data_IF_554772959235
#
_entry.id   IF_554772959235
#
_cell.length_a   1.000
_cell.length_b   1.000
_cell.length_c   1.000
_cell.angle_alpha   90.00
_cell.angle_beta   90.00
_cell.angle_gamma   90.00
#
_symmetry.space_group_name_H-M   'P 1'
#
loop_
_entity.id
_entity.type
_entity.pdbx_description
1 polymer ?
#
# COMPACT_ATOMS: atom_id res chain seq x y z
N UNK A 1 13.55 31.94 -22.78
CA UNK A 1 12.17 32.77 -23.12
C UNK A 1 11.10 32.51 -22.13
N UNK A 2 9.87 33.88 -21.95
CA UNK A 2 9.11 33.58 -21.03
C UNK A 2 7.84 33.80 -21.53
N UNK A 3 6.91 33.36 -22.14
CA UNK A 3 5.07 33.12 -22.31
C UNK A 3 4.30 33.61 -21.29
N UNK A 4 3.54 34.64 -21.90
CA UNK A 4 2.28 34.96 -20.73
C UNK A 4 1.03 34.47 -21.20
N UNK A 5 0.41 33.80 -20.63
CA UNK A 5 -0.85 33.64 -21.89
C UNK A 5 -2.02 33.23 -21.04
N UNK A 6 -3.30 33.87 -21.20
CA UNK A 6 -4.52 33.27 -20.33
C UNK A 6 -5.23 32.69 -21.80
N UNK A 7 -5.79 31.76 -22.21
CA UNK A 7 -6.00 30.81 -23.38
C UNK A 7 -7.01 29.73 -22.32
N UNK A 8 -7.97 29.33 -23.16
CA UNK A 8 -8.90 27.96 -22.66
C UNK A 8 -7.58 26.49 -23.29
N UNK A 9 -7.21 26.68 -24.57
CA UNK A 9 -6.51 25.41 -25.06
C UNK A 9 -5.02 26.32 -25.18
N UNK A 10 -3.90 25.36 -25.01
CA UNK A 10 -2.38 25.48 -25.48
C UNK A 10 -2.14 24.12 -26.04
N UNK A 11 -2.25 24.28 -27.42
CA UNK A 11 -1.72 23.10 -27.82
C UNK A 11 -0.17 23.17 -28.34
N UNK A 12 0.47 22.59 -27.86
CA UNK A 12 1.93 22.15 -28.26
C UNK A 12 2.94 20.67 -28.34
N UNK A 13 2.00 20.18 -29.02
CA UNK A 13 1.63 19.05 -29.68
C UNK A 13 3.01 18.96 -30.77
N UNK A 14 3.87 18.24 -30.97
CA UNK A 14 5.22 18.10 -31.82
C UNK A 14 5.48 19.38 -32.04
N UNK A 15 5.98 20.02 -30.96
CA UNK A 15 6.59 21.34 -30.79
C UNK A 15 8.15 21.11 -30.16
N UNK A 16 9.02 21.83 -30.73
CA UNK A 16 10.40 21.36 -30.51
C UNK A 16 10.98 22.93 -29.71
N UNK A 17 11.57 22.81 -28.37
CA UNK A 17 12.02 24.00 -27.76
C UNK A 17 13.57 23.49 -27.48
N UNK A 18 14.27 24.33 -28.22
CA UNK A 18 15.80 24.53 -28.54
C UNK A 18 15.88 25.66 -27.31
N UNK A 19 15.73 25.61 -26.39
CA UNK A 19 16.15 26.88 -25.44
C UNK A 19 15.26 26.69 -24.27
N UNK A 20 15.46 27.08 -22.83
CA UNK A 20 15.14 27.44 -21.80
C UNK A 20 13.79 27.89 -21.66
N UNK A 21 12.70 27.89 -21.60
CA UNK A 21 11.33 28.56 -21.52
C UNK A 21 10.46 28.41 -20.38
N UNK A 22 9.47 29.40 -20.30
CA UNK A 22 8.56 29.35 -19.19
C UNK A 22 7.30 29.77 -19.72
N UNK A 23 6.40 29.18 -19.37
CA UNK A 23 4.79 28.93 -19.83
C UNK A 23 4.40 29.48 -18.39
N UNK A 24 3.92 31.00 -18.50
CA UNK A 24 2.75 30.89 -17.32
C UNK A 24 1.25 31.01 -18.01
N UNK A 25 0.63 30.41 -17.23
CA UNK A 25 -0.73 30.20 -18.41
C UNK A 25 -1.76 29.85 -17.05
N UNK A 26 -2.61 30.43 -18.00
CA UNK A 26 -3.76 30.73 -16.62
C UNK A 26 -5.38 30.24 -17.97
N UNK A 27 -6.65 29.53 -16.72
CA UNK A 27 -7.67 29.10 -17.45
C UNK A 27 -7.19 27.96 -18.73
N UNK A 28 -5.83 27.38 -18.60
CA UNK A 28 -5.71 26.84 -19.94
C UNK A 28 -5.35 25.33 -19.46
N UNK A 29 -5.85 24.63 -20.60
CA UNK A 29 -5.81 23.07 -20.89
C UNK A 29 -4.72 22.73 -21.86
N UNK A 30 -3.59 22.73 -21.50
CA UNK A 30 -2.58 22.38 -22.12
C UNK A 30 -1.57 21.01 -22.52
N UNK A 31 -1.77 20.67 -24.07
CA UNK A 31 -1.02 19.59 -24.30
C UNK A 31 0.21 19.40 -25.08
N UNK A 32 1.01 18.67 -24.78
CA UNK A 32 2.29 18.48 -24.98
C UNK A 32 2.66 17.35 -25.70
N UNK A 33 1.54 16.51 -26.47
CA UNK A 33 1.98 15.27 -26.91
C UNK A 33 2.94 15.23 -28.08
N UNK A 34 3.97 14.56 -27.62
CA UNK A 34 5.37 14.37 -29.02
C UNK A 34 5.91 15.67 -29.25
N UNK A 35 6.21 16.56 -27.72
CA UNK A 35 6.79 17.44 -27.92
C UNK A 35 8.11 17.23 -27.45
N UNK A 36 9.62 17.64 -27.80
CA UNK A 36 10.51 17.42 -27.58
C UNK A 36 11.66 18.88 -27.08
N UNK A 37 11.55 18.72 -25.61
CA UNK A 37 12.14 19.08 -24.80
C UNK A 37 13.70 19.09 -24.87
N UNK A 38 14.88 20.43 -25.50
CA UNK A 38 15.90 19.94 -25.29
C UNK A 38 16.59 20.98 -23.94
N UNK A 39 16.10 21.61 -23.69
CA UNK A 39 16.10 22.06 -21.85
C UNK A 39 15.24 22.01 -21.62
N UNK A 40 15.34 22.79 -20.24
CA UNK A 40 14.38 23.10 -19.49
C UNK A 40 13.04 24.00 -19.56
N UNK A 41 11.84 23.43 -20.12
CA UNK A 41 10.44 24.15 -20.07
C UNK A 41 9.69 24.10 -18.89
N UNK A 42 8.92 25.23 -17.89
CA UNK A 42 8.56 25.39 -17.23
C UNK A 42 7.38 25.48 -17.69
N UNK A 43 6.21 25.05 -17.36
CA UNK A 43 4.83 25.25 -17.25
C UNK A 43 3.96 25.53 -15.94
N UNK A 44 3.76 26.71 -15.84
CA UNK A 44 3.20 27.08 -14.38
C UNK A 44 1.91 27.84 -14.49
N UNK A 45 0.65 27.55 -13.19
CA UNK A 45 -0.34 27.86 -13.53
C UNK A 45 -0.21 29.77 -12.67
N UNK A 46 -0.80 30.64 -13.60
CA UNK A 46 -0.21 32.04 -12.85
C UNK A 46 -1.60 31.93 -11.82
N UNK A 47 -1.75 32.77 -10.98
CA UNK A 47 -2.78 32.87 -9.98
C UNK A 47 -3.53 34.15 -10.50
N UNK A 48 -2.89 35.21 -10.33
CA UNK A 48 -3.10 36.47 -11.06
C UNK A 48 -2.94 37.17 -12.26
N UNK A 49 -3.72 38.34 -12.76
CA UNK A 49 -4.14 38.95 -13.74
C UNK A 49 -2.40 39.36 -14.52
N UNK A 50 -2.83 38.86 -15.58
CA UNK A 50 -1.72 39.44 -16.05
C UNK A 50 -1.59 41.20 -16.63
N UNK A 51 -2.86 41.11 -17.01
CA UNK A 51 -3.43 42.59 -17.22
C UNK A 51 -4.62 42.80 -16.28
N UNK A 52 -5.49 44.11 -16.32
CA UNK A 52 -6.54 44.40 -15.64
C UNK A 52 -8.02 44.25 -16.38
N UNK A 53 -8.04 44.08 -17.63
CA UNK A 53 -8.92 43.44 -18.44
C UNK A 53 -8.77 42.13 -19.15
N UNK A 54 -8.39 41.03 -18.34
CA UNK A 54 -8.40 40.05 -18.64
C UNK A 54 -9.72 39.12 -18.71
N UNK A 55 -10.23 38.93 -20.47
CA UNK A 55 -11.37 38.30 -20.59
C UNK A 55 -11.50 36.62 -19.69
N UNK A 56 -12.71 36.72 -18.86
CA UNK A 56 -13.25 35.71 -17.85
C UNK A 56 -13.01 34.55 -18.87
N UNK A 57 -11.97 33.61 -19.57
CA UNK A 57 -12.73 32.15 -19.99
C UNK A 57 -13.88 31.58 -19.10
N UNK A 58 -14.96 31.18 -19.40
CA UNK A 58 -15.98 30.13 -18.78
C UNK A 58 -15.58 28.96 -18.53
N UNK A 59 -15.25 28.23 -17.62
CA UNK A 59 -14.75 26.92 -17.91
C UNK A 59 -13.50 25.98 -16.89
N UNK A 60 -12.57 26.95 -16.88
CA UNK A 60 -10.99 25.99 -16.11
C UNK A 60 -10.60 27.40 -15.17
N UNK A 61 -10.66 27.04 -13.78
CA UNK A 61 -10.67 27.68 -12.62
C UNK A 61 -8.56 27.24 -12.26
N UNK A 62 -8.12 26.65 -13.31
CA UNK A 62 -7.00 26.40 -13.68
C UNK A 62 -5.97 26.22 -14.68
N UNK A 63 -4.53 26.03 -14.27
CA UNK A 63 -4.10 25.28 -15.85
C UNK A 63 -4.19 24.05 -15.70
N UNK A 64 -4.16 23.44 -16.26
CA UNK A 64 -4.53 21.55 -16.22
C UNK A 64 -3.87 21.26 -18.04
N UNK A 65 -3.06 20.01 -17.50
CA UNK A 65 -2.03 19.44 -18.62
C UNK A 65 -3.27 18.14 -18.66
N UNK A 66 -3.50 18.28 -20.31
CA UNK A 66 -4.02 16.93 -20.71
C UNK A 66 -3.19 15.57 -21.14
N UNK A 67 -2.03 15.98 -21.64
CA UNK A 67 -1.48 14.55 -22.36
C UNK A 67 -0.15 15.18 -22.42
N UNK A 68 1.32 14.30 -21.89
CA UNK A 68 2.00 14.49 -21.44
C UNK A 68 3.17 12.95 -22.54
N UNK A 69 2.05 12.00 -23.70
CA UNK A 69 2.51 11.37 -24.43
C UNK A 69 3.73 11.43 -25.08
N UNK A 70 4.79 11.09 -25.31
CA UNK A 70 6.24 11.19 -26.05
C UNK A 70 6.53 12.10 -25.74
N UNK A 71 6.65 12.66 -24.88
CA UNK A 71 7.35 13.86 -24.22
C UNK A 71 8.69 13.23 -23.21
N UNK A 72 9.72 13.61 -23.53
CA UNK A 72 10.98 13.87 -22.55
C UNK A 72 10.79 14.53 -21.09
N UNK A 73 10.15 14.30 -20.12
CA UNK A 73 9.90 14.95 -19.06
C UNK A 73 11.04 15.01 -18.09
N UNK A 74 12.38 14.49 -18.78
CA UNK A 74 13.97 14.97 -17.80
C UNK A 74 13.93 16.87 -17.48
N UNK A 75 13.80 17.58 -18.87
CA UNK A 75 13.82 18.62 -18.72
C UNK A 75 12.20 19.40 -18.22
N UNK A 76 11.22 18.84 -17.99
CA UNK A 76 10.09 19.19 -17.79
C UNK A 76 9.80 19.21 -16.73
N UNK A 77 9.24 21.01 -16.02
CA UNK A 77 9.01 20.97 -14.56
C UNK A 77 7.59 21.61 -14.73
N UNK A 78 6.50 21.28 -13.82
CA UNK A 78 5.19 22.08 -13.70
C UNK A 78 4.88 22.33 -12.40
N UNK A 79 4.07 23.57 -12.26
CA UNK A 79 4.27 24.19 -11.23
C UNK A 79 2.60 24.56 -11.24
N UNK A 80 1.92 24.59 -9.66
CA UNK A 80 1.02 24.16 -9.45
C UNK A 80 -0.63 24.05 -10.75
N UNK A 81 0.07 22.94 -11.08
CA UNK A 81 -0.78 22.64 -12.78
C UNK A 81 -1.79 21.55 -11.81
N UNK A 82 -2.90 21.39 -12.83
CA UNK A 82 -4.05 19.81 -12.58
C UNK A 82 -3.34 18.95 -13.95
N UNK A 83 -2.97 17.98 -13.03
CA UNK A 83 -2.63 16.66 -13.61
C UNK A 83 -3.68 15.61 -13.57
N UNK A 84 -5.02 16.14 -13.70
CA UNK A 84 -6.15 15.24 -12.95
C UNK A 84 -6.58 14.65 -13.89
N UNK A 85 -6.77 14.71 -15.39
CA UNK A 85 -7.01 14.03 -16.69
C UNK A 85 -5.54 13.84 -17.48
N UNK A 86 -4.37 14.08 -16.96
CA UNK A 86 -3.06 14.03 -17.82
C UNK A 86 -2.73 12.71 -17.88
N UNK A 87 -2.32 12.14 -19.23
CA UNK A 87 -2.22 11.17 -19.79
C UNK A 87 -0.46 11.05 -20.10
N UNK A 88 -0.13 10.43 -19.18
CA UNK A 88 1.51 9.58 -19.06
C UNK A 88 1.63 8.32 -19.87
N UNK A 89 1.06 7.76 -20.01
CA UNK A 89 2.00 6.34 -20.63
C UNK A 89 2.22 7.19 -22.23
N UNK A 90 3.45 6.53 -22.26
CA UNK A 90 4.33 6.59 -23.51
C UNK A 90 5.25 7.66 -22.98
N UNK A 91 5.10 9.07 -22.24
CA UNK A 91 6.45 9.67 -21.23
C UNK A 91 7.42 9.13 -21.16
N UNK A 92 8.47 9.67 -21.61
CA UNK A 92 10.03 8.93 -21.57
C UNK A 92 10.62 9.91 -19.87
N UNK A 93 11.34 9.01 -19.52
CA UNK A 93 12.04 9.79 -18.33
C UNK A 93 11.33 10.48 -16.86
N UNK A 94 10.28 9.94 -16.87
CA UNK A 94 8.92 10.58 -16.17
C UNK A 94 9.68 10.38 -14.86
N UNK A 95 10.56 10.15 -14.47
CA UNK A 95 11.15 9.70 -13.50
C UNK A 95 12.21 10.70 -12.81
N UNK A 96 12.20 11.85 -13.51
CA UNK A 96 13.04 13.29 -13.96
C UNK A 96 12.14 14.43 -13.89
N UNK A 97 10.49 13.91 -14.05
CA UNK A 97 9.86 15.17 -14.05
C UNK A 97 9.84 15.87 -12.19
N UNK A 98 9.52 17.22 -13.02
CA UNK A 98 9.67 18.09 -11.61
C UNK A 98 8.18 18.50 -11.43
N UNK A 99 7.49 18.05 -10.05
CA UNK A 99 6.44 18.40 -9.92
C UNK A 99 6.39 19.26 -8.75
N UNK A 100 5.87 20.89 -8.76
CA UNK A 100 6.74 21.22 -7.52
C UNK A 100 4.88 22.59 -7.43
N UNK A 101 4.81 22.90 -5.97
CA UNK A 101 3.56 23.55 -5.32
C UNK A 101 2.77 22.62 -5.40
N UNK A 102 1.19 23.01 -5.69
CA UNK A 102 0.23 22.68 -5.37
C UNK A 102 -0.18 21.50 -7.06
N UNK A 103 0.21 20.63 -6.92
CA UNK A 103 0.14 19.54 -8.25
C UNK A 103 -1.63 18.43 -7.49
N UNK A 104 -2.45 18.98 -8.83
CA UNK A 104 -3.66 17.85 -8.86
C UNK A 104 -3.64 16.51 -9.25
N UNK A 105 -3.67 15.49 -8.45
CA UNK A 105 -4.14 14.46 -9.65
C UNK A 105 -5.71 14.02 -9.13
N UNK A 106 -6.29 12.73 -10.18
CA UNK A 106 -7.22 11.98 -10.11
C UNK A 106 -7.38 11.54 -8.39
N UNK A 107 -8.82 11.58 -7.95
CA UNK A 107 -8.64 10.94 -7.07
C UNK A 107 -9.90 9.64 -6.71
N UNK A 108 -10.05 8.41 -6.37
CA UNK A 108 -10.43 7.22 -6.72
C UNK A 108 -11.88 7.96 -6.17
N UNK A 109 -12.79 6.94 -6.60
CA UNK A 109 -14.37 7.89 -6.38
C UNK A 109 -14.49 6.95 -4.68
N UNK A 110 -14.98 8.27 -4.41
CA UNK A 110 -15.42 8.02 -2.86
C UNK A 110 -16.81 7.38 -2.11
N UNK A 111 -16.12 6.43 -1.26
CA UNK A 111 -17.33 5.34 -1.00
C UNK A 111 -17.33 4.09 -0.85
N UNK A 112 -18.22 3.33 0.02
CA UNK A 112 -18.18 1.71 0.59
C UNK A 112 -18.12 1.05 -1.24
N UNK A 113 -17.89 -0.07 -1.19
CA UNK A 113 -17.74 -0.79 -2.61
C UNK A 113 -18.19 -2.56 -2.04
N UNK A 114 -18.99 -3.36 -2.37
CA UNK A 114 -19.16 -4.02 -2.67
C UNK A 114 -18.38 -5.25 -3.06
N UNK A 115 -17.42 -5.70 -2.75
CA UNK A 115 -16.04 -6.83 -3.29
C UNK A 115 -16.79 -8.07 -3.13
N UNK A 116 -17.23 -9.21 -3.59
CA UNK A 116 -17.58 -10.26 -3.49
C UNK A 116 -18.27 -10.17 -2.04
N UNK A 117 -19.46 -9.37 -1.98
CA UNK A 117 -20.31 -9.61 -0.77
C UNK A 117 -19.62 -8.74 0.77
N UNK A 118 -18.62 -8.13 0.63
CA UNK A 118 -17.69 -7.75 1.64
C UNK A 118 -17.87 -6.17 1.20
N UNK A 119 -18.49 -5.22 1.94
CA UNK A 119 -17.86 -3.28 2.00
C UNK A 119 -16.12 -2.98 2.48
N UNK A 120 -15.92 -2.82 0.95
CA UNK A 120 -14.54 -2.54 1.17
C UNK A 120 -13.99 -0.99 0.50
N UNK A 121 -13.62 0.15 1.34
CA UNK A 121 -13.49 1.25 1.20
C UNK A 121 -12.37 1.48 0.21
N UNK A 122 -12.86 1.99 -0.97
CA UNK A 122 -11.43 2.31 -1.18
C UNK A 122 -10.36 3.68 -0.60
N UNK A 123 -9.06 3.17 -1.02
CA UNK A 123 -7.73 3.75 -0.17
C UNK A 123 -8.35 5.30 -0.72
N UNK A 124 -8.59 6.43 -0.21
CA UNK A 124 -8.49 7.79 -0.64
C UNK A 124 -6.41 7.61 -0.95
N UNK A 125 -6.55 8.85 -2.12
CA UNK A 125 -4.63 8.54 -2.82
C UNK A 125 -4.91 9.26 -3.80
N UNK A 126 -3.82 9.85 -4.55
CA UNK A 126 -3.42 10.14 -6.21
C UNK A 126 -3.63 9.70 -6.85
N UNK A 127 -4.48 9.30 -8.02
CA UNK A 127 -4.29 8.30 -8.99
C UNK A 127 -4.46 8.84 -10.59
N UNK A 128 -3.88 7.80 -11.30
CA UNK A 128 -3.51 8.57 -12.45
C UNK A 128 -4.85 8.46 -13.64
N UNK A 129 -5.22 9.54 -14.51
CA UNK A 129 -6.19 9.69 -15.45
C UNK A 129 -6.32 8.92 -15.87
N UNK A 130 -5.74 7.84 -16.28
CA UNK A 130 -5.44 6.62 -17.30
C UNK A 130 -5.78 5.40 -16.52
N UNK A 131 -5.55 5.11 -15.11
CA UNK A 131 -6.01 4.51 -13.97
C UNK A 131 -7.51 4.25 -14.15
N UNK A 132 -8.26 6.06 -13.97
CA UNK A 132 -9.54 5.96 -14.32
C UNK A 132 -10.30 5.25 -15.16
N UNK A 133 -9.74 5.33 -16.39
CA UNK A 133 -9.89 4.86 -17.53
C UNK A 133 -10.48 3.32 -17.85
N UNK A 134 -8.99 2.80 -17.46
CA UNK A 134 -8.67 1.18 -17.51
C UNK A 134 -10.27 0.51 -16.04
N UNK A 135 -10.60 1.61 -15.19
CA UNK A 135 -11.07 0.72 -14.65
C UNK A 135 -12.83 1.54 -14.74
N UNK A 136 -12.99 2.55 -15.88
CA UNK A 136 -14.33 2.52 -15.57
C UNK A 136 -14.54 1.33 -17.09
N UNK A 137 -13.71 1.25 -18.51
CA UNK A 137 -14.19 -0.13 -18.62
C UNK A 137 -14.25 -1.50 -18.37
N UNK A 138 -13.35 -1.45 -16.99
CA UNK A 138 -13.60 -2.94 -16.30
C UNK A 138 -14.94 -2.65 -15.49
N UNK A 139 -15.49 -1.55 -15.34
CA UNK A 139 -16.71 -1.74 -14.66
C UNK A 139 -18.18 -1.51 -15.45
N UNK A 140 -17.62 -1.78 -16.78
CA UNK A 140 -19.12 -1.35 -17.83
C UNK A 140 -20.24 -1.88 -17.50
N UNK A 141 -20.45 -3.16 -17.34
CA UNK A 141 -21.43 -4.12 -17.07
C UNK A 141 -22.25 -3.44 -15.25
N UNK A 142 -21.48 -2.21 -14.90
CA UNK A 142 -21.95 -2.18 -13.28
C UNK A 142 -22.59 -1.02 -13.63
N UNK A 143 -23.24 -0.86 -12.46
CA UNK A 143 -24.10 0.37 -12.56
C UNK A 143 -23.22 1.69 -11.52
N UNK A 144 -21.92 1.09 -11.22
CA UNK A 144 -20.95 1.86 -10.36
C UNK A 144 -19.62 2.23 -11.86
N UNK A 145 -20.14 2.33 -12.97
CA UNK A 145 -19.32 2.47 -13.96
C UNK A 145 -19.36 4.39 -13.95
N UNK A 146 -20.66 4.84 -13.72
CA UNK A 146 -20.89 5.93 -13.59
C UNK A 146 -19.75 7.21 -12.43
N UNK A 147 -19.13 6.60 -11.78
CA UNK A 147 -18.15 6.96 -10.90
C UNK A 147 -16.59 6.98 -10.88
N UNK A 148 -16.31 6.29 -12.03
CA UNK A 148 -14.65 6.30 -12.79
C UNK A 148 -15.14 7.26 -14.30
N UNK A 149 -14.22 8.33 -14.01
CA UNK A 149 -13.82 8.96 -15.58
C UNK A 149 -13.85 8.17 -16.60
N UNK A 150 -14.79 8.12 -17.67
CA UNK A 150 -14.14 7.40 -18.52
C UNK A 150 -13.10 8.58 -19.66
N UNK A 151 -11.73 7.57 -20.64
CA UNK A 151 -11.57 7.94 -20.96
C UNK A 151 -11.95 8.05 -22.32
N UNK A 152 -11.12 9.04 -23.30
CA UNK A 152 -11.75 9.31 -24.89
C UNK A 152 -11.34 7.83 -25.35
N UNK A 153 -10.96 6.87 -25.15
CA UNK A 153 -10.78 5.47 -25.82
C UNK A 153 -11.77 4.73 -25.92
N UNK A 154 -12.83 4.72 -24.20
CA UNK A 154 -13.94 4.10 -23.85
C UNK A 154 -14.91 4.01 -24.74
N UNK A 155 -15.17 2.55 -25.23
CA UNK A 155 -15.20 1.45 -24.15
C UNK A 155 -14.12 0.14 -24.93
N UNK A 156 -12.92 0.71 -25.66
CA UNK A 156 -12.00 -0.16 -26.43
C UNK A 156 -11.48 -0.48 -25.35
N UNK A 157 -10.86 -1.71 -24.81
CA UNK A 157 -9.45 -2.18 -23.85
C UNK A 157 -8.69 -2.10 -24.25
N UNK A 158 -8.39 -2.62 -26.06
CA UNK A 158 -7.10 -2.59 -26.68
C UNK A 158 -6.32 -1.13 -26.69
N UNK A 159 -7.27 -0.17 -26.50
CA UNK A 159 -6.65 1.91 -26.75
C UNK A 159 -6.60 2.09 -25.27
N UNK A 160 -6.80 1.08 -24.37
CA UNK A 160 -6.85 2.30 -22.95
C UNK A 160 -5.69 0.97 -22.03
N UNK A 161 -4.72 2.07 -21.58
CA UNK A 161 -3.45 1.17 -21.11
C UNK A 161 -3.90 0.49 -19.58
N UNK A 162 -3.35 -1.29 -19.70
CA UNK A 162 -3.32 -2.27 -18.87
C UNK A 162 -2.69 -1.74 -17.26
N UNK A 163 -2.86 -2.36 -16.70
CA UNK A 163 -2.20 -2.42 -15.28
C UNK A 163 -0.39 -2.78 -15.33
N UNK A 164 -0.39 -3.47 -16.44
CA UNK A 164 1.41 -3.52 -16.50
C UNK A 164 1.99 -2.81 -17.53
N UNK A 165 1.52 -1.76 -18.41
CA UNK A 165 1.41 0.02 -18.89
C UNK A 165 1.74 0.85 -17.43
N UNK A 166 0.73 0.48 -16.52
CA UNK A 166 0.52 1.75 -15.53
C UNK A 166 1.50 1.56 -14.11
N UNK A 167 2.04 0.16 -14.10
CA UNK A 167 3.00 0.45 -12.89
C UNK A 167 3.81 0.95 -12.98
N UNK A 168 5.06 0.83 -14.26
CA UNK A 168 6.03 1.66 -14.40
C UNK A 168 6.11 3.05 -14.51
N UNK A 169 5.07 3.93 -14.83
CA UNK A 169 4.39 4.91 -14.87
C UNK A 169 4.16 5.04 -13.51
N UNK A 170 3.66 4.77 -12.30
CA UNK A 170 3.84 5.06 -11.12
C UNK A 170 4.87 4.48 -10.26
N UNK A 171 5.57 3.80 -10.40
CA UNK A 171 7.11 4.28 -10.26
C UNK A 171 7.65 4.98 -10.72
N UNK A 172 7.90 5.10 -11.93
CA UNK A 172 8.41 6.79 -12.22
C UNK A 172 8.34 7.52 -11.86
N UNK A 173 7.16 8.11 -11.34
CA UNK A 173 5.93 8.88 -10.24
C UNK A 173 6.39 8.85 -9.04
N UNK A 174 6.82 7.77 -8.52
CA UNK A 174 7.38 7.31 -7.40
C UNK A 174 8.70 8.08 -7.09
N UNK A 175 9.66 7.69 -7.91
CA UNK A 175 10.98 8.04 -8.14
C UNK A 175 11.21 9.63 -8.07
N UNK A 176 10.42 10.01 -8.92
CA UNK A 176 10.42 11.69 -8.99
C UNK A 176 9.96 11.98 -7.36
N UNK A 177 8.77 11.46 -7.04
CA UNK A 177 8.63 12.13 -5.61
C UNK A 177 9.50 11.76 -4.69
N UNK A 178 10.31 10.70 -4.42
CA UNK A 178 10.96 10.71 -3.57
C UNK A 178 12.20 11.48 -3.79
N UNK A 179 12.88 11.49 -4.85
CA UNK A 179 14.08 12.80 -5.47
C UNK A 179 13.54 13.97 -4.82
N UNK A 180 12.25 14.12 -4.72
CA UNK A 180 12.28 15.91 -4.68
C UNK A 180 11.57 15.74 -3.10
N UNK A 181 11.93 14.87 -2.41
CA UNK A 181 11.61 14.15 -0.86
C UNK A 181 10.37 14.43 -0.19
N UNK A 182 9.73 14.17 -1.23
CA UNK A 182 7.94 14.35 -0.71
C UNK A 182 7.32 13.18 -0.54
N UNK A 183 7.96 12.71 0.41
CA UNK A 183 7.39 11.36 0.75
C UNK A 183 5.84 10.92 1.17
N UNK A 184 5.32 11.56 1.52
CA UNK A 184 3.36 11.77 1.19
C UNK A 184 2.84 11.34 -0.56
N UNK A 185 3.76 12.02 -0.89
CA UNK A 185 2.99 11.61 -2.51
C UNK A 185 3.80 10.21 -3.36
N UNK A 186 4.84 9.97 -2.63
CA UNK A 186 5.76 8.85 -2.71
C UNK A 186 4.92 7.72 -2.46
N UNK A 187 4.19 8.01 -1.62
CA UNK A 187 3.48 6.72 -1.04
C UNK A 187 2.31 6.37 -1.42
N UNK A 188 1.22 7.36 -1.98
CA UNK A 188 0.18 7.40 -2.76
C UNK A 188 0.59 6.36 -4.38
N UNK A 189 1.55 6.94 -4.92
CA UNK A 189 2.19 5.93 -5.89
C UNK A 189 3.01 4.94 -5.51
N UNK A 190 3.31 4.19 -4.81
CA UNK A 190 3.89 3.12 -4.18
C UNK A 190 3.04 2.27 -4.12
N UNK A 191 1.78 2.95 -3.76
CA UNK A 191 0.35 1.71 -3.30
C UNK A 191 0.07 1.64 -4.62
N UNK A 192 -0.35 3.04 -5.46
CA UNK A 192 -0.63 2.39 -7.04
C UNK A 192 0.12 1.62 -7.90
N UNK A 193 1.35 1.58 -7.46
CA UNK A 193 2.47 0.68 -7.98
C UNK A 193 1.78 -0.84 -7.84
N UNK A 194 1.46 -1.04 -6.35
CA UNK A 194 1.62 -2.37 -5.69
C UNK A 194 0.35 -2.94 -6.08
N UNK A 195 -0.68 -1.99 -6.70
CA UNK A 195 -2.31 -2.31 -7.01
C UNK A 195 -1.98 -2.31 -8.38
N UNK A 196 -1.70 -2.19 -8.64
CA UNK A 196 -1.37 -2.24 -10.02
C UNK A 196 -0.67 -3.76 -11.06
N UNK A 197 0.01 -4.23 -10.50
CA UNK A 197 1.09 -5.64 -9.86
C UNK A 197 -0.13 -6.22 -9.48
N UNK A 198 -0.34 -6.27 -8.64
CA UNK A 198 -1.63 -7.22 -8.06
C UNK A 198 -2.86 -7.47 -9.09
N UNK A 199 -3.01 -6.64 -10.26
CA UNK A 199 -4.06 -6.85 -10.56
C UNK A 199 -3.96 -7.18 -12.35
N UNK A 200 -2.53 -7.20 -12.34
CA UNK A 200 -1.91 -7.66 -13.89
C UNK A 200 -2.13 -9.13 -13.81
N UNK A 201 -2.60 -9.50 -14.58
CA UNK A 201 -2.72 -10.89 -14.53
C UNK A 201 -1.98 -11.76 -15.49
N UNK A 202 -0.88 -11.40 -16.06
CA UNK A 202 0.57 -12.12 -16.96
C UNK A 202 1.43 -12.21 -16.11
N UNK A 203 1.38 -11.29 -14.56
CA UNK A 203 2.48 -12.19 -13.50
C UNK A 203 2.36 -13.74 -13.38
N UNK A 204 3.27 -14.21 -12.61
CA UNK A 204 3.22 -15.12 -12.12
C UNK A 204 2.17 -15.71 -10.90
N UNK A 205 1.35 -16.51 -10.75
CA UNK A 205 0.78 -17.00 -9.26
C UNK A 205 1.49 -16.65 -8.21
N UNK A 206 2.94 -16.96 -7.99
CA UNK A 206 3.47 -16.55 -6.83
C UNK A 206 4.35 -15.41 -6.32
N UNK A 207 3.99 -14.40 -7.31
CA UNK A 207 4.09 -13.38 -6.85
C UNK A 207 2.89 -12.58 -6.61
N UNK A 208 1.86 -12.86 -7.45
CA UNK A 208 0.78 -12.31 -7.31
C UNK A 208 -0.03 -13.07 -5.86
N UNK A 209 0.63 -13.84 -5.47
CA UNK A 209 0.52 -14.19 -3.88
C UNK A 209 0.67 -13.71 -2.82
N UNK A 210 1.81 -13.55 -3.02
CA UNK A 210 2.83 -12.44 -1.92
C UNK A 210 2.64 -10.90 -2.08
N UNK A 211 1.98 -10.35 -3.40
CA UNK A 211 1.94 -8.88 -3.32
C UNK A 211 0.44 -8.89 -2.44
N UNK A 212 -0.56 -9.87 -2.91
CA UNK A 212 -1.62 -9.81 -2.02
C UNK A 212 -1.55 -10.11 -0.54
N UNK A 213 -1.14 -11.11 -0.17
CA UNK A 213 -0.41 -11.38 1.27
C UNK A 213 -0.23 -9.89 1.57
N UNK A 214 0.80 -9.01 1.11
CA UNK A 214 1.17 -8.63 1.90
C UNK A 214 0.32 -6.88 1.54
N UNK A 215 -0.41 -7.28 0.87
CA UNK A 215 -1.75 -6.11 0.75
C UNK A 215 -2.70 -6.62 2.09
N UNK A 216 -2.59 -7.68 2.54
CA UNK A 216 -3.77 -8.32 3.29
C UNK A 216 -3.16 -8.04 4.96
N UNK A 217 -1.84 -8.10 4.64
CA UNK A 217 -1.38 -8.13 6.38
C UNK A 217 -1.58 -6.81 6.56
N UNK A 218 -0.47 -5.81 5.82
CA UNK A 218 -0.03 -4.43 6.13
C UNK A 218 -0.72 -3.37 5.31
N UNK A 219 -1.49 -3.84 4.30
CA UNK A 219 -1.58 -2.20 3.39
C UNK A 219 -0.68 -2.26 2.54
N UNK A 220 0.12 -3.29 1.95
CA UNK A 220 1.54 -2.64 1.03
C UNK A 220 2.76 -2.04 2.62
N UNK A 221 2.15 -2.32 3.88
CA UNK A 221 3.25 -1.57 4.19
C UNK A 221 3.10 0.40 4.70
N UNK A 222 1.91 0.63 4.91
CA UNK A 222 1.31 1.86 4.85
C UNK A 222 0.45 2.17 5.44
N UNK A 223 -0.48 0.87 6.08
CA UNK A 223 -1.66 0.75 7.24
C UNK A 223 -0.96 0.27 8.43
N UNK A 224 -0.78 0.50 9.46
CA UNK A 224 -0.40 0.50 10.47
C UNK A 224 -1.54 -0.27 11.33
N UNK A 225 -2.87 0.05 11.44
CA UNK A 225 -4.11 -0.44 12.04
C UNK A 225 -4.44 -2.07 11.49
N UNK A 226 -3.74 -2.30 9.98
CA UNK A 226 -4.40 -3.65 9.11
C UNK A 226 -2.72 -4.39 10.46
N UNK A 227 -1.94 -4.14 10.18
CA UNK A 227 -0.86 -5.13 11.07
C UNK A 227 -1.31 -5.23 12.16
N UNK A 228 -1.82 -4.18 13.30
CA UNK A 228 -1.97 -4.65 14.63
C UNK A 228 -3.37 -5.15 15.07
N UNK A 229 -3.72 -5.07 13.81
CA UNK A 229 -5.47 -6.02 13.69
C UNK A 229 -5.35 -7.42 13.41
N UNK A 230 -4.03 -7.66 12.68
CA UNK A 230 -3.43 -9.10 12.43
C UNK A 230 -2.91 -9.30 13.52
N UNK A 231 -1.60 -8.80 14.11
CA UNK A 231 -1.14 -9.04 15.25
C UNK A 231 -1.98 -8.89 16.80
N UNK A 232 -3.29 -8.68 16.90
CA UNK A 232 -4.20 -8.66 17.83
C UNK A 232 -5.07 -10.03 18.06
N UNK A 233 -5.49 -10.15 16.20
CA UNK A 233 -6.25 -11.31 15.84
C UNK A 233 -5.53 -12.51 16.01
N UNK A 234 -3.77 -12.42 15.87
CA UNK A 234 -3.41 -13.60 15.96
C UNK A 234 -2.70 -14.20 17.64
N UNK A 235 -2.43 -12.46 18.48
CA UNK A 235 -2.81 -13.29 19.57
C UNK A 235 -3.76 -13.80 20.38
N UNK A 236 -4.67 -13.42 20.06
CA UNK A 236 -6.36 -13.93 20.34
C UNK A 236 -6.43 -15.28 19.86
N UNK A 237 -6.09 -15.91 18.79
CA UNK A 237 -5.90 -17.01 18.09
C UNK A 237 -5.16 -17.99 19.08
N UNK A 238 -3.97 -17.58 18.96
CA UNK A 238 -2.92 -18.12 20.15
C UNK A 238 -3.13 -18.52 21.52
N UNK A 239 -3.61 -17.45 22.25
CA UNK A 239 -4.36 -17.74 23.29
C UNK A 239 -5.41 -18.58 23.49
N UNK A 240 -6.49 -18.42 22.52
CA UNK A 240 -7.70 -19.58 22.71
C UNK A 240 -7.14 -21.25 22.41
N UNK A 241 -6.53 -20.84 21.25
CA UNK A 241 -5.73 -22.20 20.83
C UNK A 241 -4.70 -23.01 22.20
N UNK A 242 -3.91 -22.46 23.06
CA UNK A 242 -3.52 -22.63 24.72
C UNK A 242 -4.66 -22.91 25.15
N UNK A 243 -5.70 -22.00 25.64
CA UNK A 243 -6.37 -22.16 26.56
C UNK A 243 -6.84 -23.60 26.48
N UNK A 244 -7.88 -24.31 25.03
CA UNK A 244 -7.64 -25.44 24.86
C UNK A 244 -6.91 -26.43 24.73
N UNK A 245 -6.18 -26.61 23.62
CA UNK A 245 -5.48 -27.34 23.79
C UNK A 245 -4.02 -27.30 23.78
N UNK A 246 -3.55 -26.01 24.88
CA UNK A 246 -2.13 -26.00 24.88
C UNK A 246 -1.56 -26.15 26.01
N UNK A 247 -2.52 -25.87 27.55
CA UNK A 247 -2.16 -25.42 28.53
C UNK A 247 -2.62 -26.83 29.51
N UNK A 248 -1.81 -27.53 30.11
CA UNK A 248 -2.17 -28.75 31.10
C UNK A 248 -3.13 -28.49 31.91
N UNK A 249 -4.00 -29.34 32.62
CA UNK A 249 -5.15 -28.98 33.82
C UNK A 249 -3.86 -28.60 35.12
N UNK A 250 -2.67 -29.43 35.09
CA UNK A 250 -1.66 -29.43 35.75
C UNK A 250 -0.41 -29.04 36.21
N UNK A 251 0.43 -28.15 36.44
CA UNK A 251 1.68 -27.73 36.04
C UNK A 251 2.15 -29.45 36.26
N UNK A 252 3.13 -30.20 35.70
CA UNK A 252 3.69 -31.18 36.02
C UNK A 252 4.62 -30.88 36.76
N UNK A 253 4.74 -30.93 37.88
CA UNK A 253 5.57 -31.70 39.18
C UNK A 253 6.42 -32.62 38.93
N UNK A 254 7.75 -31.99 39.25
CA UNK A 254 9.03 -33.24 38.65
C UNK A 254 8.74 -33.86 40.02
N UNK A 255 8.48 -35.48 39.65
CA UNK A 255 8.42 -36.17 40.36
C UNK A 255 9.66 -36.38 40.66
N UNK A 256 10.94 -36.61 42.01
CA UNK A 256 12.08 -36.91 42.02
C UNK A 256 12.04 -38.27 42.53
N UNK A 257 11.74 -39.31 41.91
CA UNK A 257 11.75 -40.82 42.42
C UNK A 257 13.54 -40.89 42.87
N UNK A 258 13.80 -41.19 44.03
CA UNK A 258 15.08 -42.11 44.56
C UNK A 258 14.89 -43.48 44.30
N UNK A 259 15.64 -44.01 42.77
CA UNK A 259 15.81 -45.18 43.01
C UNK A 259 16.98 -45.78 43.72
N UNK A 260 16.99 -46.32 44.75
CA UNK A 260 17.82 -46.57 46.23
C UNK A 260 17.99 -48.48 45.35
N UNK A 261 19.26 -48.37 44.67
CA UNK A 261 19.74 -49.94 44.39
C UNK A 261 20.57 -50.20 45.08
N UNK A 262 20.36 -51.12 46.15
CA UNK A 262 21.36 -51.57 46.85
C UNK A 262 22.50 -52.10 46.93
N UNK A 263 23.79 -51.77 47.41
CA UNK A 263 25.07 -51.69 47.47
C UNK A 263 25.76 -51.29 45.88
N UNK A 264 26.99 -50.26 46.77
CA UNK A 264 27.91 -49.79 45.76
C UNK A 264 27.93 -49.21 44.34
N UNK A 265 26.94 -48.37 43.62
CA UNK A 265 27.83 -47.30 43.16
C UNK A 265 26.54 -45.99 42.47
N UNK A 266 26.69 -45.01 42.40
CA UNK A 266 25.82 -43.92 42.24
C UNK A 266 24.39 -44.02 42.33
N UNK A 267 24.05 -43.12 43.26
CA UNK A 267 22.56 -42.79 43.12
C UNK A 267 21.93 -41.88 42.00
N UNK A 268 21.67 -42.20 41.11
CA UNK A 268 20.97 -41.96 39.63
C UNK A 268 19.71 -40.85 40.33
N UNK A 269 20.04 -39.76 40.10
CA UNK A 269 18.54 -39.19 40.68
C UNK A 269 17.45 -38.84 39.32
N UNK A 270 16.71 -39.42 38.78
CA UNK A 270 16.00 -39.57 37.83
C UNK A 270 14.90 -38.77 38.08
N UNK A 271 15.09 -37.57 37.36
CA UNK A 271 13.76 -36.42 37.63
C UNK A 271 13.09 -36.93 36.31
N UNK A 272 11.69 -37.83 36.70
CA UNK A 272 10.80 -38.08 35.71
C UNK A 272 9.58 -36.85 35.85
N UNK A 273 9.51 -36.26 34.18
CA UNK A 273 8.41 -35.67 34.26
C UNK A 273 7.21 -36.13 33.41
N UNK A 274 6.18 -36.10 33.85
CA UNK A 274 4.81 -36.96 33.34
C UNK A 274 4.85 -35.77 32.24
N UNK A 275 3.96 -36.69 30.76
CA UNK A 275 3.28 -35.90 29.68
C UNK A 275 2.58 -35.15 30.32
N UNK A 276 2.17 -34.02 29.97
CA UNK A 276 1.36 -32.93 29.80
C UNK A 276 -0.13 -33.42 29.61
N UNK A 277 -1.39 -33.51 30.45
CA UNK A 277 -2.40 -34.29 29.68
C UNK A 277 -3.68 -33.49 30.13
N UNK A 278 -4.53 -32.93 28.59
CA UNK A 278 -5.23 -32.21 29.16
C UNK A 278 -7.29 -33.20 29.18
N UNK A 279 -7.68 -33.06 30.01
CA UNK A 279 -9.17 -33.60 30.93
C UNK A 279 -10.04 -32.27 30.62
N UNK A 280 -11.58 -33.16 29.97
CA UNK A 280 -12.33 -32.22 30.39
C UNK A 280 -13.01 -31.85 28.86
N UNK A 281 -14.35 -31.47 29.28
CA UNK A 281 -15.10 -30.32 27.81
C UNK A 281 -14.30 -29.30 27.20
N UNK A 282 -14.45 -29.04 25.97
CA UNK A 282 -14.20 -27.61 25.71
C UNK A 282 -15.03 -26.23 26.21
N UNK A 283 -16.18 -26.49 26.75
CA UNK A 283 -16.28 -25.18 27.15
C UNK A 283 -16.09 -24.91 28.64
N UNK A 284 -15.51 -26.24 29.59
CA UNK A 284 -14.48 -26.29 30.76
C UNK A 284 -13.63 -25.61 31.01
N UNK A 285 -12.86 -25.26 29.50
CA UNK A 285 -11.09 -25.10 29.33
C UNK A 285 -11.24 -23.35 29.02
N UNK A 286 -12.83 -22.82 28.84
CA UNK A 286 -12.48 -21.30 28.89
C UNK A 286 -12.76 -20.74 30.06
N UNK A 287 -11.67 -20.73 31.11
CA UNK A 287 -11.57 -19.79 31.91
C UNK A 287 -11.04 -18.16 32.30
N UNK A 288 -10.94 -17.74 33.03
CA UNK A 288 -10.01 -16.51 33.38
C UNK A 288 -9.07 -16.69 33.89
N UNK A 289 -8.41 -17.83 34.59
CA UNK A 289 -7.13 -18.18 35.37
C UNK A 289 -6.20 -18.97 33.74
N UNK A 290 -7.25 -19.81 32.96
CA UNK A 290 -6.36 -20.23 31.76
C UNK A 290 -6.29 -19.25 30.95
N UNK A 291 -6.43 -18.18 30.60
CA UNK A 291 -6.70 -17.21 29.66
C UNK A 291 -5.49 -16.10 30.29
N UNK A 292 -5.22 -16.00 31.42
CA UNK A 292 -3.78 -14.90 31.95
C UNK A 292 -2.96 -16.20 31.98
N UNK A 293 -2.45 -17.33 32.30
CA UNK A 293 -1.83 -17.93 31.42
C UNK A 293 -0.98 -18.19 30.27
N UNK A 294 -2.09 -18.26 29.49
CA UNK A 294 -2.10 -18.68 28.09
C UNK A 294 -1.11 -16.95 27.70
N UNK A 295 -2.12 -15.59 28.01
CA UNK A 295 -1.64 -14.56 27.68
C UNK A 295 0.07 -14.35 28.00
N UNK A 296 0.03 -15.16 29.27
CA UNK A 296 1.51 -14.97 30.08
C UNK A 296 2.55 -15.58 28.77
N UNK A 297 2.20 -16.74 28.63
CA UNK A 297 2.73 -17.51 27.86
C UNK A 297 2.91 -16.63 26.26
N UNK A 298 2.24 -16.58 25.62
CA UNK A 298 2.41 -16.38 24.04
C UNK A 298 2.81 -14.29 24.51
N UNK A 299 3.00 -13.82 25.52
CA UNK A 299 3.34 -12.38 25.39
C UNK A 299 5.20 -12.69 25.85
N UNK A 300 5.66 -14.08 26.84
CA UNK A 300 6.97 -14.46 26.68
C UNK A 300 7.33 -15.23 25.68
N UNK A 301 6.85 -15.68 24.85
CA UNK A 301 7.32 -15.93 23.76
C UNK A 301 7.31 -15.12 22.77
N UNK A 302 6.04 -14.01 22.47
CA UNK A 302 7.16 -13.32 21.72
C UNK A 302 8.13 -12.17 21.88
N UNK A 303 8.26 -11.67 23.02
CA UNK A 303 8.93 -10.80 23.70
C UNK A 303 10.60 -11.36 24.45
N UNK A 304 10.32 -12.31 24.79
CA UNK A 304 11.69 -13.31 24.96
C UNK A 304 11.66 -14.58 24.79
N UNK A 305 10.85 -14.98 23.84
CA UNK A 305 11.08 -16.47 22.83
C UNK A 305 11.37 -17.90 24.10
N UNK A 306 10.74 -17.39 25.01
CA UNK A 306 11.06 -18.73 25.85
C UNK A 306 9.18 -18.85 26.81
N UNK A 307 9.08 -19.52 26.44
CA UNK A 307 7.47 -19.96 27.58
C UNK A 307 8.14 -20.03 28.91
N UNK A 308 8.71 -20.98 29.17
CA UNK A 308 9.22 -21.41 30.52
C UNK A 308 8.54 -22.65 31.38
N UNK A 309 7.41 -23.03 30.46
CA UNK A 309 6.00 -23.60 30.65
C UNK A 309 5.82 -25.68 29.83
N UNK A 310 5.52 -26.04 30.60
CA UNK A 310 5.58 -27.43 30.07
C UNK A 310 4.06 -27.42 29.43
N UNK A 311 4.26 -27.42 28.06
CA UNK A 311 3.17 -27.09 27.29
C UNK A 311 2.86 -28.68 26.78
N UNK A 312 1.57 -29.05 26.31
CA UNK A 312 1.41 -30.20 25.55
C UNK A 312 1.81 -30.07 23.95
N UNK A 313 1.88 -31.29 23.27
CA UNK A 313 2.14 -31.31 21.83
C UNK A 313 1.46 -30.12 21.36
N UNK A 314 0.38 -30.31 21.09
CA UNK A 314 -0.47 -29.00 20.28
C UNK A 314 0.26 -27.97 20.76
N UNK A 315 0.17 -27.67 22.29
CA UNK A 315 0.87 -26.54 22.32
C UNK A 315 2.21 -25.75 22.11
N UNK A 316 3.12 -26.67 22.27
CA UNK A 316 4.32 -26.48 21.51
C UNK A 316 4.50 -26.11 20.03
N UNK A 317 3.46 -26.80 19.46
CA UNK A 317 3.53 -26.43 17.99
C UNK A 317 2.77 -25.00 17.53
N UNK A 318 1.77 -24.70 18.68
CA UNK A 318 0.98 -22.96 18.65
C UNK A 318 2.07 -21.85 18.82
N UNK A 319 3.12 -22.51 19.60
CA UNK A 319 4.33 -21.71 20.65
C UNK A 319 5.26 -20.98 19.40
N UNK A 320 5.53 -22.49 18.57
CA UNK A 320 6.10 -22.10 17.45
C UNK A 320 5.75 -21.97 16.98
N UNK A 321 4.54 -21.59 16.02
CA UNK A 321 4.22 -20.91 15.38
C UNK A 321 4.10 -19.65 15.29
N UNK A 322 3.64 -19.22 16.79
CA UNK A 322 3.74 -17.71 17.27
C UNK A 322 4.85 -17.08 17.38
N UNK A 323 6.11 -17.60 17.27
CA UNK A 323 7.48 -16.91 17.41
C UNK A 323 7.93 -17.03 16.33
N UNK A 324 7.34 -17.36 15.09
CA UNK A 324 8.04 -16.82 13.80
C UNK A 324 6.44 -16.32 13.08
N UNK A 325 5.66 -16.10 13.56
CA UNK A 325 4.01 -15.11 12.66
C UNK A 325 4.48 -13.97 13.44
N UNK A 326 4.42 -13.77 15.20
CA UNK A 326 4.11 -12.65 15.77
C UNK A 326 5.08 -11.91 15.55
N UNK A 327 6.52 -11.88 15.66
CA UNK A 327 7.50 -10.76 15.27
C UNK A 327 7.51 -10.24 13.89
N UNK A 328 6.86 -11.25 12.95
CA UNK A 328 6.86 -10.53 11.61
C UNK A 328 5.78 -9.34 11.74
N UNK A 329 4.69 -10.01 11.98
CA UNK A 329 3.34 -8.72 12.59
C UNK A 329 4.22 -7.60 13.03
N UNK A 330 4.60 -7.56 14.10
CA UNK A 330 5.30 -6.39 14.81
C UNK A 330 6.08 -5.46 13.68
N UNK A 331 7.27 -6.39 12.84
CA UNK A 331 8.21 -5.61 12.19
C UNK A 331 7.23 -4.96 11.51
N UNK A 332 6.03 -5.47 10.54
CA UNK A 332 5.15 -4.81 9.44
C UNK A 332 4.24 -3.55 10.25
N UNK A 333 4.15 -3.69 11.19
CA UNK A 333 3.31 -2.50 12.45
C UNK A 333 4.08 -1.58 12.42
N UNK A 334 5.59 -1.79 12.73
CA UNK A 334 6.36 -0.49 13.21
C UNK A 334 6.66 -0.04 11.83
N UNK A 335 6.80 -0.80 10.85
CA UNK A 335 7.39 -0.08 9.07
C UNK A 335 6.11 0.95 8.93
N UNK A 336 4.94 0.19 9.14
CA UNK A 336 3.80 0.98 8.73
C UNK A 336 3.27 2.50 9.40
N UNK A 337 3.82 2.23 10.65
CA UNK A 337 4.31 3.48 11.86
C UNK A 337 4.85 4.31 11.25
N UNK A 338 6.33 4.16 10.97
CA UNK A 338 7.56 4.64 9.94
C UNK A 338 7.06 5.78 8.93
N UNK A 339 6.37 5.09 8.36
CA UNK A 339 5.52 5.09 7.03
C UNK A 339 4.69 6.83 7.09
N UNK A 340 3.78 6.44 7.91
CA UNK A 340 2.69 7.28 8.34
C UNK A 340 3.25 8.66 9.08
N UNK A 341 4.64 8.66 9.99
CA UNK A 341 5.08 10.11 10.45
C UNK A 341 5.63 10.29 9.33
N UNK A 342 6.66 9.51 8.24
CA UNK A 342 7.11 10.35 6.94
C UNK A 342 6.07 11.07 6.61
N UNK A 343 4.87 11.01 6.46
CA UNK A 343 3.60 11.47 5.54
C UNK A 343 3.51 12.70 6.56
#
# INVERSE_FOLDING_TARGET
>A
MTIHAAAAFVECVRTQWLSTATLRLRHANVDLTDAVLAFPVAIVAHPAPFVVDEPFAPGSSGTRVSSLRGVDAAHLVLTDTDLSSCVFTGAFHLDQIRLEGRILFAEPPAGWRLHRGLPVRLSRRRTLAEEHHARAIAAADSTRAHRWTRGPAHPDPALTPGPDDLAPVYRALRKASEDAKNEPDAADFYFGEMEMRRRDRERPLGERVVIAAYWLLSGYGLRASRAFAWLGAAMTVSVLLLMLWGLPNHDPKPRITRENTRASEESALVVERPDPRITGSLGSRVTAHRAGKAAEVVFNSVVFRSSGQNLTAPGTVVEMGSRLAEPVLVALAVLAVRSRVRR
#
